data_IF_911371368312
#
_entry.id   IF_911371368312
#
_cell.length_a   1.000
_cell.length_b   1.000
_cell.length_c   1.000
_cell.angle_alpha   90.00
_cell.angle_beta   90.00
_cell.angle_gamma   90.00
#
_symmetry.space_group_name_H-M   'P 1'
#
loop_
_entity.id
_entity.type
_entity.pdbx_description
1 polymer ?
#
# COMPACT_ATOMS: atom_id res chain seq x y z
N UNK A 1 -10.45 15.69 -4.01
CA UNK A 1 -9.62 15.57 -5.32
C UNK A 1 -9.64 17.40 -5.98
N UNK A 2 -9.72 18.60 -5.15
CA UNK A 2 -10.06 19.39 -5.46
C UNK A 2 -8.77 20.55 -5.07
N UNK A 3 -7.56 20.06 -4.53
CA UNK A 3 -6.62 21.07 -4.14
C UNK A 3 -5.05 20.90 -4.89
N UNK A 4 -5.20 19.65 -5.77
CA UNK A 4 -3.72 19.15 -6.17
C UNK A 4 -3.83 18.69 -7.21
N UNK A 5 -4.58 19.09 -8.76
CA UNK A 5 -4.85 18.71 -9.61
C UNK A 5 -4.29 17.39 -10.04
N UNK A 6 -4.44 16.43 -9.13
CA UNK A 6 -4.23 15.14 -9.47
C UNK A 6 -4.98 14.25 -10.17
N UNK A 7 -5.86 14.69 -11.23
CA UNK A 7 -6.92 13.69 -11.83
C UNK A 7 -6.56 12.78 -12.31
N UNK A 8 -5.89 12.25 -11.78
CA UNK A 8 -5.48 10.24 -11.65
C UNK A 8 -6.95 9.36 -12.37
N UNK A 9 -7.77 9.30 -12.48
CA UNK A 9 -8.74 8.85 -13.02
C UNK A 9 -8.55 9.36 -14.49
N UNK A 10 -8.32 10.50 -14.89
CA UNK A 10 -8.24 11.07 -16.19
C UNK A 10 -7.15 10.37 -16.84
N UNK A 11 -5.62 10.32 -16.22
CA UNK A 11 -4.95 9.56 -16.50
C UNK A 11 -4.60 8.41 -17.41
N UNK A 12 -5.65 7.86 -16.00
CA UNK A 12 -5.55 6.19 -16.08
C UNK A 12 -6.99 5.97 -17.63
N UNK A 13 -7.66 6.49 -17.61
CA UNK A 13 -8.83 6.26 -18.42
C UNK A 13 -8.24 7.18 -19.58
N UNK A 14 -6.88 7.97 -20.05
CA UNK A 14 -6.03 8.60 -21.09
C UNK A 14 -5.11 7.77 -21.57
N UNK A 15 -4.78 6.60 -20.80
CA UNK A 15 -4.00 5.67 -21.22
C UNK A 15 -2.55 6.33 -21.28
N UNK A 16 -2.57 7.10 -19.84
CA UNK A 16 -1.16 7.88 -19.64
C UNK A 16 -0.01 6.79 -18.64
N UNK A 17 -0.52 5.92 -17.94
CA UNK A 17 0.31 5.70 -16.53
C UNK A 17 -0.41 3.88 -17.09
N UNK A 18 0.72 3.34 -17.01
CA UNK A 18 0.58 1.57 -16.94
C UNK A 18 0.27 0.86 -15.44
N UNK A 19 1.00 1.62 -14.77
CA UNK A 19 0.61 1.40 -13.21
C UNK A 19 0.18 2.32 -12.23
N UNK A 20 -0.21 2.50 -11.35
CA UNK A 20 -0.60 2.87 -10.14
C UNK A 20 -0.76 2.80 -8.56
N UNK A 21 -0.23 3.61 -7.87
CA UNK A 21 -0.45 3.16 -6.43
C UNK A 21 -0.57 4.20 -5.78
N UNK A 22 -1.62 3.91 -5.36
CA UNK A 22 -2.59 4.79 -4.74
C UNK A 22 -2.04 4.95 -3.10
N UNK A 23 -1.74 6.09 -2.72
CA UNK A 23 -1.10 6.23 -1.17
C UNK A 23 -2.35 6.41 -0.18
N UNK A 24 -2.70 5.08 0.74
CA UNK A 24 -3.61 5.21 1.61
C UNK A 24 -2.99 4.95 3.14
N UNK A 25 -2.69 6.21 3.30
CA UNK A 25 -1.71 6.71 4.38
C UNK A 25 -2.96 7.03 5.91
N UNK A 26 -3.77 5.99 6.20
CA UNK A 26 -4.46 5.55 7.26
C UNK A 26 -3.80 4.67 8.40
N UNK A 27 -3.89 5.20 9.80
CA UNK A 27 -3.38 4.55 11.03
C UNK A 27 -4.38 3.77 11.22
N UNK A 28 -5.99 3.62 10.96
CA UNK A 28 -6.92 2.48 11.54
C UNK A 28 -7.28 1.87 10.13
N UNK A 29 -7.71 0.50 10.60
CA UNK A 29 -7.89 0.00 9.65
C UNK A 29 -9.21 0.63 8.67
N UNK A 30 -10.49 0.48 9.78
CA UNK A 30 -11.81 1.31 8.88
C UNK A 30 -11.56 2.16 8.29
N UNK A 31 -11.20 3.17 8.38
CA UNK A 31 -10.56 4.29 7.41
C UNK A 31 -9.43 4.02 6.39
N UNK A 32 -8.68 3.19 6.25
CA UNK A 32 -8.37 2.09 5.09
C UNK A 32 -9.21 1.20 4.12
N UNK A 33 -10.12 0.99 4.90
CA UNK A 33 -10.76 -0.41 4.28
C UNK A 33 -12.29 1.24 3.51
N UNK A 34 -12.04 2.21 3.80
CA UNK A 34 -13.07 2.97 3.15
C UNK A 34 -12.66 3.38 2.07
N UNK A 35 -11.31 4.02 2.47
CA UNK A 35 -10.49 4.75 0.99
C UNK A 35 -10.19 3.27 -0.11
N UNK A 36 -10.19 2.08 0.06
CA UNK A 36 -10.33 0.96 -0.83
C UNK A 36 -11.69 0.97 -1.29
N UNK A 37 -12.77 1.24 -0.62
CA UNK A 37 -13.89 0.93 -1.29
C UNK A 37 -14.58 1.74 -1.81
N UNK A 38 -14.11 2.92 -2.47
CA UNK A 38 -13.94 4.23 -3.40
C UNK A 38 -14.56 3.68 -4.48
N UNK A 39 -15.77 4.17 -5.47
CA UNK A 39 -15.84 3.90 -6.62
C UNK A 39 -14.86 3.63 -7.89
N UNK A 40 -14.19 5.03 -7.67
CA UNK A 40 -13.36 5.69 -8.44
C UNK A 40 -11.82 4.26 -8.57
N UNK A 41 -11.24 3.71 -7.07
CA UNK A 41 -10.47 2.92 -6.67
C UNK A 41 -11.10 1.69 -7.28
N UNK A 42 -12.51 1.07 -7.47
CA UNK A 42 -12.71 0.11 -8.24
C UNK A 42 -12.81 -0.01 -9.64
N UNK A 43 -13.15 1.34 -10.12
CA UNK A 43 -13.07 1.82 -11.44
C UNK A 43 -11.60 1.23 -12.05
N UNK A 44 -10.64 1.99 -11.87
CA UNK A 44 -9.41 2.14 -11.92
C UNK A 44 -8.56 1.15 -11.99
N UNK A 45 -8.88 -0.30 -10.68
CA UNK A 45 -8.70 -1.39 -10.34
C UNK A 45 -8.82 -1.92 -11.85
N UNK A 46 -9.70 -1.96 -12.09
CA UNK A 46 -10.09 -2.48 -13.21
C UNK A 46 -9.59 -2.41 -14.76
N UNK A 47 -8.64 -1.35 -15.34
CA UNK A 47 -8.21 -0.72 -15.87
C UNK A 47 -6.71 -0.87 -16.10
N UNK A 48 -6.12 -0.71 -14.84
CA UNK A 48 -4.61 -1.34 -15.10
C UNK A 48 -4.45 -1.73 -13.74
N UNK A 49 -2.64 -2.79 -14.11
CA UNK A 49 -2.17 -2.67 -12.92
C UNK A 49 -2.50 -1.69 -11.42
N UNK A 50 -3.18 -1.85 -10.29
CA UNK A 50 -3.42 -0.80 -9.26
C UNK A 50 -2.96 -1.57 -8.02
N UNK A 51 -2.21 -0.53 -7.31
CA UNK A 51 -1.73 -1.24 -5.85
C UNK A 51 -1.66 0.10 -5.25
N UNK A 52 -1.55 -0.49 -4.32
CA UNK A 52 -2.18 0.27 -2.38
C UNK A 52 -0.44 0.88 -1.84
N UNK A 53 -0.46 1.45 -1.71
CA UNK A 53 0.69 2.53 -0.49
C UNK A 53 0.65 2.18 0.80
N UNK A 54 0.57 1.67 1.25
CA UNK A 54 0.80 1.35 3.06
C UNK A 54 1.73 2.25 3.63
N UNK A 55 1.00 2.95 4.85
CA UNK A 55 1.62 3.71 5.77
C UNK A 55 2.72 2.31 6.88
N UNK A 56 3.72 2.73 6.96
CA UNK A 56 3.87 1.99 8.03
C UNK A 56 4.72 2.45 9.31
N UNK A 57 4.89 4.30 9.43
CA UNK A 57 4.60 5.02 10.47
C UNK A 57 5.14 6.41 10.06
N UNK A 58 5.45 7.58 10.79
CA UNK A 58 6.11 8.77 10.05
C UNK A 58 7.21 8.73 11.56
N UNK A 59 7.90 9.27 11.74
CA UNK A 59 9.13 10.00 12.72
C UNK A 59 8.64 10.43 14.14
N UNK A 60 7.45 10.92 13.70
CA UNK A 60 6.57 10.59 15.15
C UNK A 60 5.26 9.47 15.51
N UNK A 61 5.18 9.15 14.70
CA UNK A 61 4.05 7.98 15.12
C UNK A 61 4.30 6.99 14.50
N UNK A 62 5.15 5.68 14.84
CA UNK A 62 4.95 4.34 14.19
C UNK A 62 4.12 3.61 14.13
N UNK A 63 3.55 2.97 13.01
CA UNK A 63 2.16 1.54 13.08
C UNK A 63 3.37 0.02 13.64
N UNK A 64 1.76 -0.19 14.09
CA UNK A 64 2.72 -1.73 14.63
C UNK A 64 2.40 -2.77 13.83
N UNK A 65 3.03 -3.64 13.82
CA UNK A 65 3.75 -4.30 12.61
C UNK A 65 2.10 -5.36 12.41
N UNK A 66 1.22 -5.51 13.51
CA UNK A 66 -0.24 -6.44 13.13
C UNK A 66 -0.85 -5.41 12.31
N UNK A 67 -1.22 -4.56 12.47
CA UNK A 67 -2.03 -3.07 11.87
C UNK A 67 -1.63 -3.27 10.03
N UNK A 68 0.28 -3.11 9.92
CA UNK A 68 0.44 -3.11 8.95
C UNK A 68 -0.22 -4.55 7.78
N UNK A 69 -0.06 -5.47 8.69
CA UNK A 69 -0.80 -7.46 8.35
C UNK A 69 -1.79 -7.13 7.75
N UNK A 70 -2.44 -6.59 8.70
CA UNK A 70 -4.24 -6.45 8.60
C UNK A 70 -4.44 -5.61 7.00
N UNK A 71 -3.65 -4.49 6.85
CA UNK A 71 -3.84 -3.48 5.97
C UNK A 71 -3.05 -4.29 4.64
N UNK A 72 -2.04 -5.07 4.66
CA UNK A 72 -1.39 -6.26 3.82
C UNK A 72 -2.47 -7.64 2.83
N UNK A 73 -3.42 -7.52 4.14
CA UNK A 73 -4.42 -8.58 4.06
C UNK A 73 -5.84 -8.42 3.41
N UNK A 74 -5.74 -6.61 3.91
CA UNK A 74 -7.52 -6.19 2.92
C UNK A 74 -6.99 -5.46 1.70
N UNK A 75 -5.59 -5.56 1.32
CA UNK A 75 -5.32 -5.50 -0.12
C UNK A 75 -5.62 -6.90 -1.03
N UNK A 76 -4.88 -7.37 -0.42
CA UNK A 76 -4.98 -9.09 -1.18
C UNK A 76 -6.06 -9.56 -1.09
N UNK A 77 -6.85 -9.27 -0.13
CA UNK A 77 -8.19 -10.17 0.06
C UNK A 77 -8.98 -9.03 -1.35
N UNK A 78 -9.05 -8.44 -1.56
CA UNK A 78 -9.54 -7.09 -2.96
C UNK A 78 -8.92 -7.47 -3.96
N UNK A 79 -7.60 -8.29 -4.30
CA UNK A 79 -7.11 -8.36 -5.63
C UNK A 79 -6.12 -7.39 -5.73
N UNK A 80 -6.13 -6.36 -5.44
CA UNK A 80 -5.27 -5.52 -5.99
C UNK A 80 -3.72 -5.89 -6.31
N UNK A 81 -3.12 -5.55 -7.47
CA UNK A 81 -1.86 -5.89 -8.09
C UNK A 81 -0.48 -5.76 -7.52
N UNK A 82 -0.82 -4.85 -6.13
CA UNK A 82 0.06 -5.54 -5.22
C UNK A 82 -0.15 -4.14 -3.87
N UNK A 83 1.04 -4.01 -3.36
CA UNK A 83 1.91 -2.84 -2.26
C UNK A 83 2.71 -2.42 -2.21
N UNK A 84 2.65 -1.43 -1.68
CA UNK A 84 4.27 -0.52 -1.30
C UNK A 84 4.35 0.16 -0.39
N UNK A 85 5.34 0.18 0.54
CA UNK A 85 5.59 0.86 1.85
C UNK A 85 5.92 1.92 2.43
N UNK A 86 5.45 2.70 2.89
CA UNK A 86 6.49 4.28 3.19
C UNK A 86 6.24 4.32 4.77
N UNK A 87 7.15 4.84 5.79
CA UNK A 87 8.47 5.02 5.07
C UNK A 87 9.59 4.16 5.56
N UNK A 88 10.61 4.03 4.98
CA UNK A 88 11.55 2.76 4.93
C UNK A 88 12.34 2.89 6.10
N UNK A 89 12.22 4.14 7.28
CA UNK A 89 12.70 4.05 8.75
C UNK A 89 12.39 3.29 9.41
N UNK A 90 10.30 3.69 9.11
CA UNK A 90 9.52 2.77 9.87
C UNK A 90 9.01 1.78 9.42
N UNK A 91 9.93 1.10 8.38
CA UNK A 91 9.77 -0.46 7.73
C UNK A 91 10.28 -1.56 8.66
N UNK A 92 11.48 -1.31 8.75
CA UNK A 92 12.30 -2.12 9.53
C UNK A 92 13.45 -2.07 10.42
N UNK A 93 13.38 -0.48 11.09
CA UNK A 93 14.10 0.36 12.02
C UNK A 93 14.39 0.01 13.25
N UNK A 94 14.87 0.75 13.54
CA UNK A 94 14.62 1.31 15.33
C UNK A 94 13.52 1.70 16.01
N UNK A 95 13.03 2.83 15.38
CA UNK A 95 12.06 3.79 15.35
C UNK A 95 10.58 3.11 15.63
N UNK A 96 10.21 2.14 16.31
CA UNK A 96 8.85 1.29 16.17
C UNK A 96 8.47 0.50 17.23
N UNK A 97 7.74 0.52 17.31
CA UNK A 97 6.76 0.23 18.33
C UNK A 97 7.25 -1.77 19.01
N UNK A 98 7.65 -2.05 17.83
CA UNK A 98 7.91 -3.78 17.70
C UNK A 98 9.63 -3.67 17.93
N UNK A 99 10.12 -4.90 18.07
CA UNK A 99 11.60 -4.91 17.78
C UNK A 99 11.90 -5.07 16.25
N UNK A 100 12.95 -4.60 15.96
CA UNK A 100 13.43 -4.98 14.43
C UNK A 100 13.78 -6.20 14.10
N UNK A 101 13.68 -7.58 15.55
CA UNK A 101 13.53 -8.72 14.83
C UNK A 101 11.79 -8.96 14.28
N UNK A 102 11.43 -8.94 15.40
CA UNK A 102 9.57 -8.63 15.43
C UNK A 102 8.90 -8.79 13.81
N UNK A 103 9.42 -7.00 13.63
CA UNK A 103 9.05 -6.22 12.22
C UNK A 103 9.40 -7.23 11.55
N UNK A 104 10.72 -7.73 11.16
CA UNK A 104 11.26 -8.49 10.03
C UNK A 104 10.34 -10.04 9.92
N UNK A 105 10.67 -10.72 11.16
CA UNK A 105 9.79 -11.53 11.28
C UNK A 105 8.06 -11.42 10.45
N UNK A 106 7.49 -10.61 11.06
CA UNK A 106 6.28 -10.30 10.42
C UNK A 106 6.03 -10.20 8.94
N UNK A 107 7.49 -8.94 8.38
CA UNK A 107 7.49 -9.16 6.62
C UNK A 107 7.55 -9.91 6.13
N UNK A 108 8.50 -10.98 6.59
CA UNK A 108 8.88 -12.76 5.70
C UNK A 108 7.42 -13.20 6.21
N UNK A 109 6.64 -13.42 7.10
CA UNK A 109 5.29 -13.68 7.17
C UNK A 109 4.84 -13.35 6.05
N UNK A 110 4.64 -12.42 5.76
CA UNK A 110 3.93 -11.41 5.17
C UNK A 110 3.94 -12.12 3.33
N UNK A 111 5.49 -12.34 3.07
CA UNK A 111 6.23 -12.00 1.70
C UNK A 111 7.23 -13.87 1.82
N UNK A 112 5.90 -15.07 1.87
CA UNK A 112 7.24 -15.77 2.15
C UNK A 112 7.77 -16.43 0.91
N UNK A 113 7.18 -15.90 0.09
CA UNK A 113 7.43 -16.17 -1.51
C UNK A 113 8.33 -15.13 -2.21
N UNK A 114 9.54 -15.80 -2.42
CA UNK A 114 10.26 -14.76 -3.21
C UNK A 114 9.86 -14.51 -5.01
N UNK A 115 9.48 -13.27 -5.85
CA UNK A 115 9.36 -12.97 -6.87
C UNK A 115 10.25 -12.82 -7.66
N UNK A 116 10.40 -13.56 -8.82
CA UNK A 116 11.63 -13.05 -9.83
C UNK A 116 11.20 -11.95 -9.95
N UNK A 117 11.93 -10.60 -10.36
CA UNK A 117 12.03 -9.38 -11.10
C UNK A 117 11.11 -9.34 -12.86
N UNK A 118 10.05 -8.98 -12.70
CA UNK A 118 9.55 -8.93 -14.58
C UNK A 118 10.45 -8.76 -15.14
N UNK A 119 11.20 -9.56 -16.31
CA UNK A 119 12.24 -9.06 -17.61
C UNK A 119 11.16 -7.85 -18.15
N UNK A 120 11.55 -6.82 -18.19
CA UNK A 120 10.92 -5.69 -19.49
C UNK A 120 10.98 -6.37 -20.37
N UNK A 121 10.13 -5.90 -21.05
CA UNK A 121 9.54 -5.61 -22.66
C UNK A 121 11.19 -5.09 -23.33
#
# INVERSE_FOLDING_TARGET
>A
YKLYLQDWPTWIKRGIVDEFVLQVYRDNLPSFLAELAQPEVKLAKSKIPFSIGILTGTMKTSMKIEQIQQQVKAVRDRHFAGVSFFYWETLWGYMTPNSPQERRTGFQKMFPTSVSRPKGE
#
